data_IF_208079915677
#
_entry.id   IF_208079915677
#
_cell.length_a   1.000
_cell.length_b   1.000
_cell.length_c   1.000
_cell.angle_alpha   90.00
_cell.angle_beta   90.00
_cell.angle_gamma   90.00
#
_symmetry.space_group_name_H-M   'P 1'
#
loop_
_entity.id
_entity.type
_entity.pdbx_description
1 polymer ?
#
# COMPACT_ATOMS: atom_id res chain seq x y z
N UNK A 1 16.86 -1.28 -1.81
CA UNK A 1 16.02 -0.89 -0.79
C UNK A 1 14.73 -1.24 -0.73
N UNK A 2 13.90 -1.60 -0.18
CA UNK A 2 12.54 -2.16 0.43
C UNK A 2 11.49 -1.19 0.42
N UNK A 3 10.66 -0.62 -0.73
CA UNK A 3 10.36 0.81 -0.90
C UNK A 3 8.61 0.17 0.33
N UNK A 4 8.97 0.73 1.73
CA UNK A 4 8.10 0.95 2.64
C UNK A 4 7.51 1.91 2.48
N UNK A 5 5.62 1.52 2.49
CA UNK A 5 4.69 3.07 2.08
C UNK A 5 3.96 2.85 3.16
N UNK A 6 3.06 3.95 3.32
CA UNK A 6 2.10 4.16 4.42
C UNK A 6 1.01 4.67 3.55
N UNK A 7 -0.22 4.59 4.41
CA UNK A 7 -1.60 4.13 3.48
C UNK A 7 -2.56 5.65 4.33
N UNK A 8 -2.73 6.51 3.21
CA UNK A 8 -4.03 7.48 3.72
C UNK A 8 -4.60 6.86 4.18
N UNK A 9 -5.70 8.05 4.94
CA UNK A 9 -6.88 7.31 5.34
C UNK A 9 -8.08 7.25 4.67
N UNK A 10 -8.60 6.22 5.26
CA UNK A 10 -9.73 5.27 3.74
C UNK A 10 -9.31 4.70 3.17
N UNK A 11 -8.20 4.68 3.05
CA UNK A 11 -7.45 3.32 2.16
C UNK A 11 -8.03 2.12 2.25
N UNK A 12 -8.73 1.29 0.98
CA UNK A 12 -9.44 -0.02 1.37
C UNK A 12 -8.08 -0.44 -0.34
N UNK A 13 -8.39 -2.11 0.14
CA UNK A 13 -8.35 -2.81 -1.26
C UNK A 13 -9.08 -2.81 -2.30
N UNK A 14 -8.72 -3.08 -3.52
CA UNK A 14 -10.23 -2.87 -4.70
C UNK A 14 -11.12 -3.95 -4.51
N UNK A 15 -11.16 -4.81 -3.33
CA UNK A 15 -12.71 -5.33 -2.59
C UNK A 15 -13.38 -4.57 -2.15
N UNK A 16 -12.82 -3.37 -1.63
CA UNK A 16 -13.33 -2.23 -0.40
C UNK A 16 -13.35 -2.99 0.72
N UNK A 17 -12.44 -3.86 1.24
CA UNK A 17 -11.87 -3.66 2.61
C UNK A 17 -11.28 -2.73 3.22
N UNK A 18 -11.37 -2.65 4.23
CA UNK A 18 -10.55 -1.06 5.02
C UNK A 18 -8.94 -2.12 5.62
N UNK A 19 -7.65 -1.45 4.68
CA UNK A 19 -6.45 -1.53 4.82
C UNK A 19 -6.01 -0.13 6.51
N UNK A 20 -4.75 -1.10 7.46
CA UNK A 20 -4.94 -0.05 8.34
C UNK A 20 -3.57 1.04 8.07
N UNK A 21 -4.32 2.13 8.46
CA UNK A 21 -3.40 3.01 8.37
C UNK A 21 -2.15 3.55 9.27
N UNK A 22 -1.95 2.65 10.18
CA UNK A 22 -0.81 2.60 11.34
C UNK A 22 0.29 1.36 10.92
N UNK A 23 -0.04 0.45 10.00
CA UNK A 23 0.44 -0.13 9.21
C UNK A 23 1.42 0.04 7.97
N UNK A 24 2.67 -0.36 8.35
CA UNK A 24 3.63 -0.32 7.11
C UNK A 24 4.07 -1.39 6.52
N UNK A 25 3.82 -1.25 4.79
CA UNK A 25 3.41 -2.13 4.02
C UNK A 25 4.83 -1.74 3.24
N UNK A 26 4.98 -3.13 2.43
CA UNK A 26 6.31 -3.22 1.27
C UNK A 26 5.46 -3.35 0.41
N UNK A 27 6.09 -2.17 -0.69
CA UNK A 27 5.38 -2.19 -2.63
C UNK A 27 5.70 -3.22 -3.18
N UNK A 28 5.50 -4.28 -3.78
CA UNK A 28 5.52 -5.43 -4.28
C UNK A 28 5.73 -5.20 -5.84
N UNK A 29 4.65 -4.55 -6.45
CA UNK A 29 4.56 -4.26 -7.66
C UNK A 29 3.93 -2.70 -7.63
N UNK A 30 4.06 -1.79 -8.76
CA UNK A 30 3.60 -0.55 -8.76
C UNK A 30 3.04 -0.52 -10.13
N UNK A 31 1.89 -0.25 -10.34
CA UNK A 31 1.41 0.11 -12.03
C UNK A 31 0.58 1.51 -12.16
N UNK A 32 0.30 1.79 -13.34
CA UNK A 32 -0.21 3.34 -13.14
C UNK A 32 -1.02 3.64 -12.36
N UNK A 33 -2.39 3.14 -12.26
CA UNK A 33 -3.48 3.47 -11.31
C UNK A 33 -3.62 2.52 -10.09
N UNK A 34 -2.94 1.51 -9.75
CA UNK A 34 -2.86 0.08 -8.62
C UNK A 34 -1.48 0.03 -8.66
N UNK A 35 -1.50 -0.73 -7.36
CA UNK A 35 -0.17 -1.04 -7.27
C UNK A 35 -0.77 -2.61 -6.12
N UNK A 36 0.40 -3.13 -5.96
CA UNK A 36 0.66 -4.81 -4.98
C UNK A 36 1.54 -4.07 -3.64
N UNK A 37 0.91 -4.05 -2.77
CA UNK A 37 1.58 -4.18 -1.66
C UNK A 37 1.55 -5.33 -0.79
N UNK A 38 2.09 -5.69 0.31
CA UNK A 38 2.38 -6.72 1.35
C UNK A 38 2.36 -6.00 2.87
N UNK A 39 1.94 -6.93 3.75
CA UNK A 39 1.62 -6.79 5.21
C UNK A 39 3.14 -6.90 6.12
N UNK A 40 2.93 -7.47 7.22
CA UNK A 40 4.23 -7.87 7.79
C UNK A 40 3.78 -9.31 7.76
N UNK A 41 2.76 -9.77 7.89
CA UNK A 41 1.97 -11.37 7.59
C UNK A 41 2.23 -11.78 6.34
N UNK A 42 2.73 -11.23 5.67
CA UNK A 42 3.36 -11.62 4.31
C UNK A 42 1.76 -11.65 3.49
N UNK A 43 0.42 -10.80 3.61
CA UNK A 43 -0.47 -10.76 2.90
C UNK A 43 -0.40 -9.94 1.64
N UNK A 44 -0.78 -9.98 0.39
CA UNK A 44 -1.26 -8.94 -0.53
C UNK A 44 -2.24 -8.40 -0.82
N UNK A 45 -2.33 -6.94 -0.81
CA UNK A 45 -3.19 -6.11 -1.58
C UNK A 45 -2.87 -5.75 -2.39
N UNK A 46 -4.10 -5.36 -3.40
CA UNK A 46 -4.40 -4.92 -4.68
C UNK A 46 -4.70 -3.30 -4.24
N UNK A 47 -4.08 -2.36 -4.30
CA UNK A 47 -4.54 -1.01 -3.75
C UNK A 47 -4.34 -0.10 -4.88
N UNK A 48 -5.65 1.08 -5.07
CA UNK A 48 -5.39 2.29 -5.57
C UNK A 48 -3.91 3.01 -5.18
N UNK A 49 -3.24 3.81 -6.37
CA UNK A 49 -2.03 4.31 -5.83
C UNK A 49 -2.86 5.49 -5.06
N UNK A 50 -3.94 6.43 -5.35
CA UNK A 50 -4.20 7.45 -4.46
C UNK A 50 -4.34 7.42 -3.07
N UNK A 51 -4.20 6.35 -2.56
CA UNK A 51 -4.25 5.62 -0.70
C UNK A 51 -3.00 5.80 -0.43
N UNK A 52 -1.43 5.24 -1.29
CA UNK A 52 -0.71 5.04 -1.20
C UNK A 52 0.00 6.50 -1.09
N UNK A 53 1.03 7.13 0.49
CA UNK A 53 1.73 7.56 0.62
C UNK A 53 3.76 7.59 0.00
N UNK A 54 3.90 7.84 -1.54
CA UNK A 54 5.37 6.95 -1.96
C UNK A 54 6.28 7.55 -1.37
N UNK A 55 6.10 8.85 -0.15
CA UNK A 55 7.30 9.66 0.37
C UNK A 55 8.43 8.79 0.27
N UNK A 56 9.37 9.38 -0.61
CA UNK A 56 10.61 8.70 -1.08
C UNK A 56 11.57 9.10 0.30
N UNK A 57 12.52 8.31 0.33
CA UNK A 57 13.45 8.34 0.96
C UNK A 57 14.36 9.34 0.81
N UNK A 58 14.50 10.52 1.66
CA UNK A 58 15.22 11.51 1.61
C UNK A 58 16.51 11.55 2.20
#
# INVERSE_FOLDING_TARGET
MINKVKLFLGAQDIRGLPLSTKELYIIIATGFCYSVIEDQNSQQYYINNKYIDFESEN
#
